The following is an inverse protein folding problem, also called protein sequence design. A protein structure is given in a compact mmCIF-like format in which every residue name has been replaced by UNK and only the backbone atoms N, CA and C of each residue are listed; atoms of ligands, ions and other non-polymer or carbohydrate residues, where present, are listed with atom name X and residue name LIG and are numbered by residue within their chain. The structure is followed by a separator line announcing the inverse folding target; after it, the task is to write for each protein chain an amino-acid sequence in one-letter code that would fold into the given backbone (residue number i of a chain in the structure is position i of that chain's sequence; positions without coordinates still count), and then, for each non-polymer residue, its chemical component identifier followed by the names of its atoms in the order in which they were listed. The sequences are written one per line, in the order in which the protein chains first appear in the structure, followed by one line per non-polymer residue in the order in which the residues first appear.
data_IF_078640429372
#
_entry.id   IF_078640429372
#
_cell.length_a   1.000
_cell.length_b   1.000
_cell.length_c   1.000
_cell.angle_alpha   90.00
_cell.angle_beta   90.00
_cell.angle_gamma   90.00
#
_symmetry.space_group_name_H-M   'P 1'
#
loop_
_entity.id
_entity.type
_entity.pdbx_description
1 polymer ?
#
# COMPACT_ATOMS: atom_id res chain seq x y z
N UNK A 1 11.37 11.57 -4.92
CA UNK A 1 11.27 10.01 -4.79
C UNK A 1 11.78 9.29 -5.67
N UNK A 2 12.23 8.68 -5.99
CA UNK A 2 13.22 7.47 -7.55
C UNK A 2 13.01 5.73 -7.12
N UNK A 3 12.27 5.61 -6.27
CA UNK A 3 11.22 4.71 -6.25
C UNK A 3 9.95 4.49 -7.39
N UNK A 4 9.98 3.21 -7.85
CA UNK A 4 8.74 3.21 -8.65
C UNK A 4 7.36 2.32 -8.16
N UNK A 5 7.81 1.60 -6.98
CA UNK A 5 6.77 1.58 -5.73
C UNK A 5 7.05 1.67 -3.95
N UNK A 6 5.98 1.13 -3.71
CA UNK A 6 5.75 1.67 -1.91
C UNK A 6 5.60 -0.24 -1.42
N UNK A 7 6.09 -0.21 -0.41
CA UNK A 7 5.49 -1.69 0.09
C UNK A 7 5.02 -0.69 1.74
N UNK A 8 3.75 -0.36 1.85
CA UNK A 8 3.82 0.31 3.39
C UNK A 8 3.33 -0.80 4.50
N UNK A 9 4.08 -0.84 5.85
CA UNK A 9 3.38 -1.83 6.59
C UNK A 9 2.40 -0.93 7.31
N UNK A 10 1.20 -1.57 7.68
CA UNK A 10 0.17 -0.95 8.01
C UNK A 10 -0.38 -1.70 9.46
N UNK A 11 0.57 -2.11 10.13
CA UNK A 11 0.47 -2.85 11.20
C UNK A 11 0.95 -2.21 12.26
N UNK A 12 -0.09 -2.09 13.56
CA UNK A 12 0.10 -1.54 14.82
C UNK A 12 -1.31 -0.89 15.19
N UNK A 13 -1.55 -0.28 16.93
CA UNK A 13 -2.77 0.26 17.06
C UNK A 13 -3.56 0.96 15.84
N UNK A 14 -2.84 1.81 14.92
CA UNK A 14 -3.02 2.89 14.34
C UNK A 14 -2.07 2.70 13.42
N UNK A 15 -2.08 3.18 12.24
CA UNK A 15 -0.88 3.29 10.99
C UNK A 15 0.11 4.51 11.92
N UNK A 16 1.24 4.13 11.61
CA UNK A 16 2.29 5.04 11.97
C UNK A 16 2.34 6.44 10.70
N UNK A 17 1.92 7.90 11.54
CA UNK A 17 2.00 9.23 10.92
C UNK A 17 2.72 9.29 9.88
N UNK A 18 4.06 9.29 10.04
CA UNK A 18 5.16 9.14 9.25
C UNK A 18 4.92 7.94 7.95
N UNK A 19 4.35 6.92 8.05
CA UNK A 19 4.03 5.85 6.74
C UNK A 19 2.78 6.37 6.29
N UNK A 20 1.44 7.28 6.87
CA UNK A 20 0.77 7.35 6.38
C UNK A 20 1.06 8.98 5.64
N UNK A 21 1.86 9.74 5.58
CA UNK A 21 2.57 10.80 5.29
C UNK A 21 3.15 10.32 3.66
N UNK A 22 3.95 9.48 4.23
CA UNK A 22 4.77 8.90 3.12
C UNK A 22 3.67 8.12 1.99
N UNK A 23 2.24 7.68 2.49
CA UNK A 23 1.51 6.99 1.04
C UNK A 23 0.61 8.32 0.80
N UNK A 24 -0.17 8.93 1.44
CA UNK A 24 -0.41 10.18 0.63
C UNK A 24 1.04 11.10 -0.53
N UNK A 25 2.02 11.36 -0.04
CA UNK A 25 3.24 11.82 -1.00
C UNK A 25 3.30 10.83 -1.89
N UNK A 26 3.33 9.71 -1.87
CA UNK A 26 3.67 9.07 -2.93
C UNK A 26 2.61 9.18 -3.92
N UNK A 27 1.96 8.53 -3.40
CA UNK A 27 -0.01 8.97 -4.28
C UNK A 27 0.10 10.28 -5.02
N UNK A 28 0.34 11.35 -4.57
CA UNK A 28 0.25 12.28 -4.73
C UNK A 28 0.94 12.32 -6.11
N UNK A 29 2.86 11.92 -6.22
CA UNK A 29 3.40 11.56 -6.88
C UNK A 29 2.86 11.10 -8.17
N UNK A 30 2.23 10.02 -7.66
CA UNK A 30 1.58 8.90 -9.61
C UNK A 30 0.69 10.12 -10.37
N UNK A 31 -0.08 10.80 -9.73
CA UNK A 31 -1.09 11.46 -10.29
C UNK A 31 -0.44 12.34 -11.26
N UNK A 32 0.95 12.25 -11.28
CA UNK A 32 1.76 13.44 -12.69
C UNK A 32 3.05 12.76 -13.35
N UNK A 33 3.41 11.42 -12.22
CA UNK A 33 4.80 10.79 -12.61
C UNK A 33 4.18 8.91 -12.97
N UNK A 34 4.32 9.07 -14.07
CA UNK A 34 3.63 7.76 -15.17
C UNK A 34 4.53 6.86 -15.10
N UNK A 35 5.88 7.08 -14.27
CA UNK A 35 7.33 6.06 -13.56
C UNK A 35 6.33 4.89 -12.42
N UNK A 36 5.66 5.83 -11.96
CA UNK A 36 5.35 5.25 -10.44
C UNK A 36 3.94 4.14 -10.39
N UNK A 37 4.33 2.22 -10.15
CA UNK A 37 3.47 1.36 -10.05
C UNK A 37 2.45 1.70 -9.36
N UNK A 38 2.44 1.93 -8.30
CA UNK A 38 1.12 1.49 -7.09
C UNK A 38 2.37 1.67 -6.08
N UNK A 39 1.41 1.34 -4.89
CA UNK A 39 1.23 1.19 -3.44
C UNK A 39 0.59 -0.14 -3.18
N UNK A 40 1.88 -1.02 -2.58
CA UNK A 40 0.84 -2.42 -1.68
C UNK A 40 1.01 -1.92 -0.23
N UNK A 41 -0.10 -2.11 0.60
CA UNK A 41 -0.33 -2.11 1.89
C UNK A 41 -0.52 -3.35 3.03
N UNK A 42 0.72 -3.66 3.44
CA UNK A 42 0.79 -5.13 3.96
C UNK A 42 -0.05 -4.41 5.77
N UNK A 43 -1.31 -5.76 5.77
CA UNK A 43 -1.85 -5.78 7.43
C UNK A 43 -1.44 -7.14 7.47
N UNK A 44 -0.69 -7.34 9.11
CA UNK A 44 -0.32 -8.71 9.07
C UNK A 44 -1.18 -8.80 10.61
N UNK A 45 -1.79 -7.88 11.24
CA UNK A 45 -2.44 -8.16 12.28
C UNK A 45 -3.95 -8.44 12.23
N UNK A 46 -3.72 -9.60 12.97
CA UNK A 46 -4.72 -10.49 12.62
C UNK A 46 -6.10 -9.85 13.50
N UNK A 47 -6.18 -9.02 14.60
CA UNK A 47 -6.93 -8.01 14.53
C UNK A 47 -7.73 -7.40 13.53
N UNK A 48 -7.32 -6.93 12.62
CA UNK A 48 -8.00 -5.94 11.63
C UNK A 48 -8.17 -7.19 10.40
N UNK A 49 -7.39 -8.37 10.52
CA UNK A 49 -7.84 -9.03 9.55
C UNK A 49 -9.22 -9.86 10.17
N UNK A 50 -9.33 -10.40 11.83
CA UNK A 50 -10.86 -10.89 11.69
C UNK A 50 -12.04 -10.51 11.57
N UNK A 51 -12.01 -8.67 11.38
CA UNK A 51 -13.01 -7.99 11.37
C UNK A 51 -13.00 -7.33 9.75
N UNK A 52 -13.42 -8.45 9.08
CA UNK A 52 -13.94 -8.30 7.57
C UNK A 52 -14.70 -7.21 7.05
N UNK A 53 -15.44 -6.17 8.41
CA UNK A 53 -16.02 -5.28 7.80
C UNK A 53 -15.19 -3.97 7.90
N UNK A 54 -14.24 -4.48 8.31
CA UNK A 54 -13.05 -2.96 8.93
C UNK A 54 -13.96 -1.73 9.06
N UNK A 55 -14.68 -2.28 10.37
CA UNK A 55 -15.60 -0.47 11.13
C UNK A 55 -15.01 0.11 11.78
N UNK A 56 -14.96 1.06 11.08
CA UNK A 56 -14.08 2.41 11.84
C UNK A 56 -14.09 2.79 12.93
N UNK A 57 -12.26 2.62 13.32
CA UNK A 57 -11.99 2.59 14.82
C UNK A 57 -11.76 1.25 15.13
N UNK A 58 -11.90 0.38 14.39
CA UNK A 58 -10.47 -1.22 14.95
C UNK A 58 -9.45 -1.20 13.63
N UNK A 59 -9.73 -0.29 12.33
CA UNK A 59 -9.14 -1.25 11.16
C UNK A 59 -8.10 0.20 10.50
N UNK A 60 -7.46 0.32 9.67
CA UNK A 60 -6.79 0.83 8.88
C UNK A 60 -7.54 2.23 8.72
N UNK A 61 -7.16 3.67 8.64
CA UNK A 61 -8.08 4.85 8.62
C UNK A 61 -8.37 4.97 7.17
N UNK A 62 -9.28 5.29 6.36
CA UNK A 62 -9.91 4.97 5.20
C UNK A 62 -9.32 5.99 4.51
N UNK A 63 -8.81 7.45 4.47
CA UNK A 63 -8.12 8.13 3.75
C UNK A 63 -6.80 7.57 3.84
N UNK A 64 -5.89 6.81 4.34
CA UNK A 64 -4.49 5.68 4.05
C UNK A 64 -5.18 4.51 3.42
N UNK A 65 -6.36 4.02 3.62
CA UNK A 65 -6.91 2.80 2.90
C UNK A 65 -7.43 3.59 1.09
N UNK A 66 -7.69 4.26 1.08
CA UNK A 66 -8.23 4.97 0.11
C UNK A 66 -7.35 5.27 -1.17
N UNK A 67 -6.02 5.98 -0.48
CA UNK A 67 -4.46 6.37 -1.50
C UNK A 67 -4.14 5.46 -1.59
N UNK A 68 -4.11 3.61 -0.73
CA UNK A 68 -3.65 2.48 -1.50
C UNK A 68 -4.34 1.91 -1.99
N UNK A 69 -5.56 1.57 -2.38
CA UNK A 69 -6.34 1.34 -3.16
C UNK A 69 -6.88 1.46 -4.65
N UNK A 70 -6.54 3.18 -4.45
CA UNK A 70 -6.57 3.73 -5.68
C UNK A 70 -5.65 3.32 -6.72
N UNK A 71 -4.60 3.17 -6.02
CA UNK A 71 -2.85 2.95 -7.50
C UNK A 71 -2.22 1.26 -6.76
N UNK A 72 -3.00 0.87 -5.99
CA UNK A 72 -2.82 -0.23 -5.53
C UNK A 72 -3.67 -1.94 -4.76
N UNK A 73 -2.91 -2.23 -3.78
CA UNK A 73 -4.14 -3.10 -3.19
C UNK A 73 -3.51 -3.48 -1.41
N UNK A 74 -3.73 -3.74 -0.40
CA UNK A 74 -3.94 -4.00 0.75
C UNK A 74 -3.92 -5.56 0.73
N UNK A 75 -3.31 -5.78 1.48
CA UNK A 75 -2.74 -7.57 1.40
C UNK A 75 -2.50 -7.95 2.84
N UNK A 76 -2.92 -9.27 3.12
CA UNK A 76 -2.83 -9.58 4.57
C UNK A 76 -1.59 -10.84 5.15
N UNK A 77 -0.88 -10.92 3.77
CA UNK A 77 0.11 -11.84 3.70
C UNK A 77 1.78 -11.61 3.05
N UNK A 78 2.31 -11.98 3.48
CA UNK A 78 3.96 -11.42 2.95
C UNK A 78 3.86 -11.76 1.54
N UNK A 79 3.29 -12.58 1.08
CA UNK A 79 4.01 -13.44 0.07
C UNK A 79 3.03 -12.95 -1.21
N UNK A 80 1.78 -12.68 -1.09
CA UNK A 80 1.20 -11.61 -2.03
C UNK A 80 1.54 -10.65 -2.12
N UNK A 81 2.03 -9.67 -0.93
CA UNK A 81 3.14 -8.42 -1.85
C UNK A 81 4.42 -8.53 -2.02
N UNK A 82 4.83 -9.73 -1.99
CA UNK A 82 6.03 -10.10 -2.97
C UNK A 82 6.01 -10.60 -4.31
N UNK A 83 4.31 -11.02 -4.51
CA UNK A 83 4.00 -11.16 -5.55
C UNK A 83 3.35 -10.44 -6.90
N UNK A 84 3.28 -9.32 -5.67
CA UNK A 84 2.79 -7.82 -6.85
C UNK A 84 4.00 -6.93 -6.60
N UNK A 85 4.95 -6.95 -6.11
CA UNK A 85 5.76 -6.25 -6.37
C UNK A 85 6.71 -7.19 -7.35
N UNK A 86 7.08 -8.41 -7.63
CA UNK A 86 7.80 -8.77 -8.73
C UNK A 86 7.02 -8.73 -10.37
N UNK A 87 5.66 -9.20 -10.04
CA UNK A 87 5.15 -8.79 -11.23
C UNK A 87 5.60 -7.38 -11.41
N UNK A 88 5.40 -5.59 -10.40
CA UNK A 88 5.46 -4.65 -11.40
C UNK A 88 7.26 -4.61 -11.45
N UNK A 89 7.62 -4.87 -10.69
CA UNK A 89 9.35 -4.98 -11.18
C UNK A 89 9.47 -5.57 -12.75
N UNK A 90 8.91 -6.86 -13.12
CA UNK A 90 8.89 -7.31 -14.56
C UNK A 90 8.36 -6.23 -15.12
N UNK A 91 7.47 -5.73 -15.22
CA UNK A 91 6.55 -4.84 -16.33
C UNK A 91 7.51 -3.43 -15.95
N UNK A 92 8.18 -3.33 -15.14
CA UNK A 92 9.23 -2.07 -15.79
C UNK A 92 10.49 -2.47 -16.27
N UNK A 93 11.19 -3.69 -16.40
CA UNK A 93 12.20 -3.98 -17.29
C UNK A 93 11.74 -4.55 -18.31
N UNK A 94 10.43 -5.21 -18.39
CA UNK A 94 10.02 -5.46 -19.96
C UNK A 94 9.51 -4.26 -20.89
N UNK A 95 9.45 -2.88 -20.17
CA UNK A 95 9.08 -1.36 -20.94
C UNK A 95 10.75 -0.88 -21.84
N UNK A 96 11.43 -1.79 -21.95
CA UNK A 96 12.76 -1.69 -23.24
C UNK A 96 12.78 -2.05 -24.37
#
# INVERSE_FOLDING_TARGET
MTSNAVLALLDGPMVDDGTASEIGIFWAAMQSDPSKKGIVGLVTDTRVIRDRNMIDGKGINLFVRGCIEDVGQVVDKFDKAIEILRTWKSEIENKI
#
